data_IF_993316532079
#
_entry.id   IF_993316532079
#
_cell.length_a   1.000
_cell.length_b   1.000
_cell.length_c   1.000
_cell.angle_alpha   90.00
_cell.angle_beta   90.00
_cell.angle_gamma   90.00
#
_symmetry.space_group_name_H-M   'P 1'
#
loop_
_entity.id
_entity.type
_entity.pdbx_description
1 polymer ?
#
# COMPACT_ATOMS: atom_id res chain seq x y z
N UNK A 1 14.62 23.21 5.46
CA UNK A 1 15.27 21.66 4.95
C UNK A 1 14.36 20.87 6.28
N UNK A 2 13.51 20.11 6.20
CA UNK A 2 12.41 19.08 6.77
C UNK A 2 13.72 18.23 7.49
N UNK A 3 14.10 17.96 8.95
CA UNK A 3 14.98 17.37 9.36
C UNK A 3 14.54 15.68 9.13
N UNK A 4 14.71 14.33 9.14
CA UNK A 4 14.56 13.42 9.20
C UNK A 4 14.52 13.03 10.37
N UNK A 5 13.22 12.20 10.70
CA UNK A 5 13.07 11.27 11.48
C UNK A 5 14.10 10.54 12.37
N UNK A 6 14.36 10.81 13.65
CA UNK A 6 15.30 10.86 14.43
C UNK A 6 15.07 9.38 15.16
N UNK A 7 15.72 8.00 15.01
CA UNK A 7 15.30 6.44 15.72
C UNK A 7 14.44 6.53 17.16
N UNK A 8 14.36 7.93 17.97
CA UNK A 8 13.75 7.70 19.23
C UNK A 8 12.44 8.03 18.43
N UNK A 9 11.96 9.28 17.80
CA UNK A 9 11.13 9.90 17.28
C UNK A 9 9.97 8.19 16.37
N UNK A 10 10.92 7.67 15.31
CA UNK A 10 10.30 6.19 15.27
C UNK A 10 10.04 5.42 15.85
N UNK A 11 10.95 4.91 16.68
CA UNK A 11 10.36 4.24 17.81
C UNK A 11 9.46 4.51 18.65
N UNK A 12 9.33 5.37 18.80
CA UNK A 12 7.82 6.25 19.90
C UNK A 12 6.35 6.31 18.83
N UNK A 13 6.89 5.99 17.61
CA UNK A 13 5.44 6.42 16.96
C UNK A 13 5.15 5.18 16.15
N UNK A 14 5.93 4.31 16.33
CA UNK A 14 6.42 2.78 15.88
C UNK A 14 5.20 2.01 17.18
N UNK A 15 5.80 2.33 18.03
CA UNK A 15 4.58 2.19 19.36
C UNK A 15 3.08 1.72 19.78
N UNK A 16 3.06 3.74 19.11
CA UNK A 16 1.80 3.91 19.72
C UNK A 16 0.48 3.72 18.13
N UNK A 17 1.65 3.29 17.39
CA UNK A 17 0.38 2.77 16.19
C UNK A 17 0.26 1.40 16.09
N UNK A 18 0.91 0.61 16.63
CA UNK A 18 0.68 -0.50 16.62
C UNK A 18 -0.72 -1.24 17.52
N UNK A 19 -1.05 -0.38 18.53
CA UNK A 19 -2.45 -0.71 19.18
C UNK A 19 -3.73 -0.60 18.11
N UNK A 20 -3.50 1.10 17.44
CA UNK A 20 -4.23 1.62 16.45
C UNK A 20 -4.53 0.56 15.91
N UNK A 21 -3.67 -0.09 14.21
CA UNK A 21 -3.57 -0.87 13.75
C UNK A 21 -4.12 -2.08 14.22
N UNK A 22 -4.16 -2.95 15.36
CA UNK A 22 -5.01 -4.24 15.67
C UNK A 22 -5.99 -3.46 16.08
N UNK A 23 -6.72 -2.76 16.41
CA UNK A 23 -7.85 -2.36 16.83
C UNK A 23 -8.87 -2.40 15.22
N UNK A 24 -8.24 -1.55 14.45
CA UNK A 24 -9.07 -1.47 13.18
C UNK A 24 -8.56 -2.17 12.12
N UNK A 25 -7.68 -3.39 12.34
CA UNK A 25 -8.00 -4.69 11.65
C UNK A 25 -8.87 -5.50 12.19
N UNK A 26 -9.26 -5.45 13.48
CA UNK A 26 -10.74 -6.17 14.19
C UNK A 26 -12.24 -5.69 13.90
N UNK A 27 -11.86 -4.60 12.99
CA UNK A 27 -13.19 -4.63 12.71
C UNK A 27 -13.79 -4.57 11.63
N UNK A 28 -12.55 -5.35 10.68
CA UNK A 28 -12.93 -5.82 9.45
C UNK A 28 -12.05 -7.31 9.41
N UNK A 29 -11.30 -7.72 10.20
CA UNK A 29 -11.11 -9.12 10.07
C UNK A 29 -11.15 -9.68 11.61
N UNK A 30 -11.76 -11.12 11.85
CA UNK A 30 -12.10 -11.42 12.67
C UNK A 30 -10.84 -12.58 13.17
N UNK A 31 -10.44 -12.53 12.36
CA UNK A 31 -9.19 -13.80 12.39
C UNK A 31 -8.08 -13.12 11.96
N UNK A 32 -6.64 -13.63 12.18
CA UNK A 32 -5.59 -13.01 11.91
C UNK A 32 -4.58 -13.67 10.12
N UNK A 33 -6.02 -13.70 9.48
CA UNK A 33 -5.20 -14.29 8.14
C UNK A 33 -4.69 -13.21 7.14
N UNK A 34 -3.78 -13.19 6.67
CA UNK A 34 -3.29 -12.28 5.26
C UNK A 34 -4.42 -12.09 4.60
N UNK A 35 -4.37 -10.33 4.24
CA UNK A 35 -5.34 -9.60 3.09
C UNK A 35 -4.92 -9.97 1.90
N UNK A 36 -5.63 -11.11 0.88
CA UNK A 36 -5.47 -11.81 -0.35
C UNK A 36 -5.69 -10.10 -1.60
N UNK A 37 -7.30 -9.25 -0.87
CA UNK A 37 -7.09 -8.72 -1.87
C UNK A 37 -7.48 -6.76 -1.18
N UNK A 38 -6.56 -6.27 -1.26
CA UNK A 38 -6.59 -5.32 -0.37
C UNK A 38 -7.50 -4.18 -0.97
N UNK A 39 -7.47 -3.78 -2.17
CA UNK A 39 -8.56 -3.05 -2.91
C UNK A 39 -10.40 -3.58 -2.57
N UNK A 40 -10.05 -5.20 -2.84
CA UNK A 40 -12.23 -5.63 -2.63
C UNK A 40 -12.41 -5.04 -0.89
N UNK A 41 -11.19 -5.16 0.08
CA UNK A 41 -11.35 -5.22 1.15
C UNK A 41 -11.73 -4.02 1.81
N UNK A 42 -11.08 -2.92 1.00
CA UNK A 42 -11.38 -1.15 1.40
C UNK A 42 -12.53 -0.90 0.35
N UNK A 43 -12.99 -1.64 -0.09
CA UNK A 43 -14.53 -1.60 -1.35
C UNK A 43 -15.75 -1.67 -0.21
N UNK A 44 -15.19 -3.21 0.31
CA UNK A 44 -15.83 -3.85 1.55
C UNK A 44 -16.64 -2.72 2.56
N UNK A 45 -15.62 -2.07 2.90
CA UNK A 45 -15.69 -0.63 4.02
C UNK A 45 -16.40 -0.09 3.46
N UNK A 46 -16.66 0.55 2.58
CA UNK A 46 -17.87 1.07 2.04
C UNK A 46 -16.59 2.80 1.33
N UNK A 47 -15.93 2.36 0.72
CA UNK A 47 -14.70 3.31 -0.13
C UNK A 47 -14.80 3.28 -1.79
N UNK A 48 -14.79 4.33 -1.82
CA UNK A 48 -14.66 4.57 -3.60
C UNK A 48 -13.53 4.24 -3.85
N UNK A 49 -12.60 3.24 -4.53
CA UNK A 49 -11.04 2.63 -4.84
C UNK A 49 -10.73 3.65 -6.30
N UNK A 50 -10.49 4.27 -6.69
CA UNK A 50 -10.05 4.98 -7.86
C UNK A 50 -8.97 4.69 -8.51
N UNK A 51 -8.16 3.75 -9.41
CA UNK A 51 -6.85 3.28 -9.33
C UNK A 51 -6.51 3.48 -11.16
N UNK A 52 -5.49 4.34 -11.45
CA UNK A 52 -4.94 4.67 -12.39
C UNK A 52 -3.66 5.47 -12.41
N UNK A 53 -2.81 5.35 -13.29
CA UNK A 53 -1.18 5.97 -13.58
C UNK A 53 -1.53 7.32 -13.63
N UNK A 54 -0.70 7.66 -12.13
CA UNK A 54 -0.34 9.61 -12.49
C UNK A 54 0.46 9.53 -13.41
N UNK A 55 0.00 11.12 -14.02
CA UNK A 55 0.95 12.05 -15.04
C UNK A 55 1.98 12.60 -14.51
N UNK A 56 3.07 12.09 -15.61
CA UNK A 56 4.64 12.23 -15.28
C UNK A 56 4.97 11.76 -14.49
N UNK A 57 6.37 11.86 -14.17
CA UNK A 57 7.41 11.38 -12.80
C UNK A 57 7.05 11.86 -11.65
N UNK A 58 5.70 11.26 -10.81
CA UNK A 58 5.27 11.67 -9.77
C UNK A 58 5.83 11.08 -9.05
N UNK A 59 6.44 10.94 -7.75
CA UNK A 59 6.22 9.72 -6.46
C UNK A 59 4.92 9.98 -6.03
N UNK A 60 3.93 10.38 -6.49
CA UNK A 60 2.95 10.40 -5.11
C UNK A 60 2.09 8.88 -5.62
N UNK A 61 1.94 8.46 -4.44
CA UNK A 61 1.16 6.88 -3.95
C UNK A 61 -0.05 7.14 -4.23
N UNK A 62 -0.77 8.01 -3.43
CA UNK A 62 -2.41 7.69 -3.84
C UNK A 62 -2.39 9.37 -2.56
N UNK A 63 -3.81 9.41 -2.60
CA UNK A 63 -4.44 10.27 -1.43
C UNK A 63 -6.13 9.55 -1.07
N UNK A 64 -6.08 9.99 0.24
CA UNK A 64 -7.65 9.87 0.63
C UNK A 64 -8.12 11.53 0.20
N UNK A 65 -9.36 11.22 0.10
CA UNK A 65 -10.23 12.61 0.07
C UNK A 65 -11.84 11.86 0.73
N UNK A 66 -12.36 12.49 1.60
CA UNK A 66 -13.67 12.98 2.18
C UNK A 66 -14.49 13.74 1.81
N UNK A 67 -15.49 14.07 1.62
CA UNK A 67 -16.92 14.95 0.97
C UNK A 67 -17.99 14.34 1.46
N UNK A 68 -18.72 14.93 2.60
CA UNK A 68 -19.68 14.23 2.92
C UNK A 68 -20.14 13.24 3.81
N UNK A 69 -20.83 12.11 3.11
CA UNK A 69 -20.41 10.98 3.96
C UNK A 69 -19.93 10.12 2.66
N UNK A 70 -18.71 10.69 1.62
CA UNK A 70 -18.81 9.36 0.40
C UNK A 70 -17.17 9.86 0.91
N UNK A 71 -16.20 8.50 0.86
CA UNK A 71 -14.95 8.36 1.05
C UNK A 71 -14.44 7.78 -0.02
N UNK A 72 -13.38 8.56 -0.52
CA UNK A 72 -12.56 8.16 -1.85
C UNK A 72 -11.23 8.12 -1.55
N UNK A 73 -10.63 7.00 -2.36
CA UNK A 73 -9.36 6.67 -1.89
C UNK A 73 -9.13 6.40 -3.47
N UNK A 74 -7.66 7.57 -4.01
CA UNK A 74 -6.89 6.88 -5.33
C UNK A 74 -5.57 6.55 -5.13
N UNK A 75 -5.31 5.42 -6.26
CA UNK A 75 -4.17 5.25 -5.88
C UNK A 75 -3.19 4.83 -7.14
N UNK A 76 -2.26 5.15 -6.98
CA UNK A 76 -1.15 5.28 -8.42
C UNK A 76 -0.89 3.83 -8.73
N UNK A 77 -1.46 3.51 -9.83
CA UNK A 77 -0.79 2.25 -10.70
C UNK A 77 0.41 2.49 -11.20
N UNK A 78 1.13 3.69 -11.58
CA UNK A 78 2.53 3.48 -11.89
C UNK A 78 3.61 2.94 -11.00
N UNK A 79 2.98 2.43 -9.70
CA UNK A 79 3.78 1.61 -8.56
C UNK A 79 3.44 -0.22 -8.63
N UNK A 80 3.96 -0.73 -8.08
CA UNK A 80 3.98 -2.42 -7.82
C UNK A 80 3.02 -2.28 -7.44
N UNK A 81 2.10 -3.43 -7.84
CA UNK A 81 1.05 -4.20 -7.15
C UNK A 81 1.40 -3.96 -5.88
N UNK A 82 2.41 -4.42 -5.15
CA UNK A 82 2.75 -4.59 -3.67
C UNK A 82 2.75 -3.36 -2.59
N UNK A 83 3.11 -2.08 -3.74
CA UNK A 83 3.29 -1.06 -2.84
C UNK A 83 1.80 -0.13 -3.37
N UNK A 84 0.89 -0.86 -4.53
CA UNK A 84 -0.26 -0.36 -4.13
C UNK A 84 -1.23 -1.17 -2.83
N UNK A 85 -0.82 -2.26 -2.57
CA UNK A 85 -1.45 -2.71 -1.20
C UNK A 85 -1.02 -2.20 -0.47
N UNK A 86 -0.10 -1.59 -0.23
CA UNK A 86 0.57 -0.67 1.08
C UNK A 86 -0.03 0.69 1.29
N UNK A 87 -0.47 1.20 0.04
CA UNK A 87 -0.86 2.62 0.15
C UNK A 87 -2.09 2.94 0.03
N UNK A 88 -2.61 1.84 -0.11
CA UNK A 88 -4.10 2.09 -0.20
C UNK A 88 -4.55 1.88 1.76
N UNK A 89 -3.54 1.24 2.53
CA UNK A 89 -3.86 1.17 3.66
C UNK A 89 -3.22 2.37 4.41
N UNK A 90 -2.16 2.97 3.90
CA UNK A 90 -1.65 3.78 4.34
C UNK A 90 -2.67 5.47 4.21
N UNK A 91 -3.35 5.39 3.25
CA UNK A 91 -4.72 6.41 3.09
C UNK A 91 -5.97 6.21 3.83
N UNK A 92 -5.87 4.33 4.09
CA UNK A 92 -7.17 4.48 5.42
C UNK A 92 -6.49 5.08 6.46
N UNK A 93 -5.38 4.57 7.20
CA UNK A 93 -4.93 5.14 8.31
C UNK A 93 -5.20 6.81 8.60
N UNK A 94 -4.85 7.62 7.46
CA UNK A 94 -5.61 9.23 7.39
C UNK A 94 -6.95 9.17 7.33
N UNK A 95 -7.53 8.25 7.19
CA UNK A 95 -9.54 8.04 7.57
C UNK A 95 -9.67 7.45 8.61
N UNK A 96 -8.89 6.86 9.18
CA UNK A 96 -9.56 6.26 10.72
C UNK A 96 -8.90 6.81 11.71
N UNK A 97 -7.62 7.60 11.26
CA UNK A 97 -7.18 8.69 12.56
C UNK A 97 -7.72 9.97 12.37
N UNK A 98 -8.36 10.49 11.25
CA UNK A 98 -7.87 11.86 10.89
C UNK A 98 -6.29 12.63 10.66
N UNK A 99 -5.61 11.64 11.35
CA UNK A 99 -4.07 12.18 11.31
C UNK A 99 -3.62 12.49 9.61
N UNK A 100 -2.95 13.84 9.41
CA UNK A 100 -2.70 14.10 8.04
C UNK A 100 -3.93 14.57 7.01
N UNK A 101 -3.75 15.40 6.21
CA UNK A 101 -4.73 15.13 5.05
C UNK A 101 -3.79 15.98 3.80
N UNK A 102 -3.87 15.40 2.98
CA UNK A 102 -3.67 15.65 1.30
C UNK A 102 -3.19 14.77 0.60
N UNK A 103 -2.27 14.77 -0.26
CA UNK A 103 -1.14 13.99 -1.16
C UNK A 103 -0.12 13.36 -0.36
N UNK A 104 -0.49 11.84 -0.44
CA UNK A 104 0.70 10.80 0.21
C UNK A 104 1.62 11.08 -1.17
N UNK A 105 3.28 11.41 -0.89
CA UNK A 105 4.31 11.18 -1.62
C UNK A 105 5.18 10.21 -0.98
N UNK A 106 6.19 8.96 -1.65
CA UNK A 106 6.95 7.84 -1.10
C UNK A 106 8.03 8.58 -0.48
N UNK A 107 8.53 9.95 -1.02
CA UNK A 107 9.43 10.76 -0.53
C UNK A 107 9.29 11.42 1.19
N UNK A 108 8.05 11.86 1.30
CA UNK A 108 7.64 12.20 2.73
C UNK A 108 7.74 11.33 3.81
N UNK A 109 7.73 10.30 3.60
CA UNK A 109 7.83 8.90 4.75
C UNK A 109 8.74 9.46 5.59
N UNK A 110 10.03 9.61 5.65
CA UNK A 110 11.01 9.82 6.51
C UNK A 110 11.02 10.92 6.89
N UNK A 111 10.33 12.09 7.07
CA UNK A 111 10.76 13.54 7.00
C UNK A 111 9.13 13.81 7.95
N UNK A 112 7.77 13.37 7.49
CA UNK A 112 6.80 13.64 8.33
C UNK A 112 6.13 12.55 9.13
N UNK A 113 6.07 12.72 10.10
CA UNK A 113 5.34 11.95 11.33
C UNK A 113 4.16 11.72 10.70
N UNK A 114 3.14 12.23 10.31
CA UNK A 114 2.10 11.66 9.99
C UNK A 114 1.89 10.64 9.02
N UNK A 115 2.92 10.69 7.84
CA UNK A 115 3.25 10.01 6.89
C UNK A 115 3.94 8.52 7.28
N UNK A 116 4.94 9.01 8.42
CA UNK A 116 5.57 7.69 8.81
C UNK A 116 5.00 6.37 10.00
N UNK A 117 3.64 7.62 10.35
CA UNK A 117 2.62 6.94 10.92
C UNK A 117 2.09 5.91 10.21
N UNK A 118 1.33 6.51 9.03
CA UNK A 118 0.52 5.81 8.22
C UNK A 118 0.75 4.78 6.99
N UNK A 119 2.68 4.97 7.00
CA UNK A 119 3.19 3.75 6.35
C UNK A 119 3.12 2.33 7.50
N UNK A 120 3.57 3.19 8.84
CA UNK A 120 4.19 1.78 9.91
C UNK A 120 2.37 1.33 10.16
N UNK A 121 1.27 2.06 9.99
CA UNK A 121 -0.26 1.59 10.12
C UNK A 121 -0.34 0.30 8.92
N UNK A 122 0.08 0.64 7.92
CA UNK A 122 -0.18 -0.01 6.64
C UNK A 122 0.07 -1.91 6.83
N UNK A 123 2.14 -1.32 6.88
CA UNK A 123 2.73 -2.48 7.70
C UNK A 123 2.25 -3.14 8.86
N UNK A 124 1.35 -2.73 9.85
CA UNK A 124 1.19 -3.12 10.70
C UNK A 124 -0.12 -4.27 10.54
N UNK A 125 -1.21 -3.37 9.57
CA UNK A 125 -2.75 -4.31 9.45
C UNK A 125 -2.18 -5.37 8.51
N UNK A 126 -1.15 -5.56 6.91
CA UNK A 126 -0.90 -6.33 6.12
C UNK A 126 0.38 -7.70 6.78
N UNK A 127 0.66 -7.36 7.98
CA UNK A 127 1.77 -7.93 8.21
C UNK A 127 1.69 -8.06 9.81
N UNK A 128 0.62 -8.60 10.77
CA UNK A 128 0.61 -8.17 11.91
C UNK A 128 1.83 -9.48 12.80
N UNK A 129 2.14 -8.63 13.90
CA UNK A 129 3.55 -9.27 14.23
C UNK A 129 3.25 -10.70 14.45
N UNK A 130 1.88 -11.39 15.64
CA UNK A 130 1.62 -12.49 15.14
C UNK A 130 1.74 -13.96 13.92
N UNK A 131 1.12 -12.85 12.91
CA UNK A 131 0.95 -13.99 11.66
C UNK A 131 2.49 -13.93 11.28
N UNK A 132 3.94 -12.45 11.15
CA UNK A 132 4.70 -13.04 11.32
C UNK A 132 5.60 -13.77 11.49
N UNK A 133 5.35 -13.89 13.09
CA UNK A 133 6.18 -14.89 13.81
C UNK A 133 5.98 -16.34 13.32
N UNK A 134 4.12 -16.31 13.58
CA UNK A 134 3.86 -17.82 13.19
C UNK A 134 4.07 -18.55 11.39
N UNK A 135 4.50 -17.40 10.70
CA UNK A 135 4.84 -18.20 9.26
C UNK A 135 6.19 -18.11 9.16
N UNK A 136 6.86 -17.55 9.91
CA UNK A 136 8.57 -17.88 10.43
C UNK A 136 9.05 -19.48 10.94
N UNK A 137 8.17 -19.19 11.95
CA UNK A 137 8.25 -20.84 12.94
C UNK A 137 7.74 -21.98 11.88
N UNK A 138 6.43 -21.73 11.49
CA UNK A 138 6.16 -22.94 10.67
C UNK A 138 7.12 -23.45 9.40
N UNK A 139 7.63 -22.01 8.82
CA UNK A 139 8.42 -22.64 7.65
C UNK A 139 9.94 -22.52 7.91
N UNK A 140 10.17 -22.66 9.33
CA UNK A 140 11.91 -22.68 10.14
C UNK A 140 12.49 -21.57 9.57
N UNK A 141 12.36 -20.74 9.10
CA UNK A 141 13.37 -19.54 8.78
C UNK A 141 14.19 -18.99 10.09
N UNK A 142 15.03 -18.92 9.30
CA UNK A 142 16.25 -18.26 10.17
C UNK A 142 16.73 -17.25 9.64
N UNK A 143 16.49 -16.05 9.95
CA UNK A 143 16.54 -14.38 9.81
C UNK A 143 17.84 -14.16 9.72
N UNK A 144 19.21 -14.40 10.63
CA UNK A 144 20.23 -14.11 10.72
C UNK A 144 21.08 -14.59 9.49
N UNK A 145 20.42 -15.62 8.83
CA UNK A 145 20.56 -16.60 7.12
C UNK A 145 19.76 -16.50 6.09
N UNK A 146 18.41 -15.83 6.42
CA UNK A 146 17.33 -15.77 5.54
C UNK A 146 17.81 -15.50 4.06
N UNK A 147 17.35 -16.04 3.18
CA UNK A 147 17.46 -16.36 1.56
C UNK A 147 16.34 -15.01 0.87
N UNK A 148 16.88 -14.73 -0.13
CA UNK A 148 15.96 -14.05 -1.28
C UNK A 148 14.78 -15.09 -1.18
N UNK A 149 14.54 -15.92 -1.80
CA UNK A 149 13.72 -17.35 -1.66
C UNK A 149 12.24 -17.40 -0.85
N UNK A 150 13.24 -17.28 0.75
CA UNK A 150 12.11 -17.02 1.98
C UNK A 150 11.56 -15.57 1.53
N UNK A 151 12.61 -14.77 1.23
CA UNK A 151 11.52 -13.54 1.67
C UNK A 151 10.39 -13.01 0.27
N UNK A 152 10.75 -13.85 -0.70
CA UNK A 152 9.76 -13.30 -1.87
C UNK A 152 8.80 -14.22 -1.75
N UNK A 153 8.89 -15.69 -1.24
CA UNK A 153 7.36 -16.11 -0.25
C UNK A 153 6.86 -15.76 0.41
N UNK A 154 7.33 -15.01 2.03
CA UNK A 154 6.73 -13.89 2.31
C UNK A 154 6.39 -12.88 1.83
N UNK A 155 6.59 -12.47 1.09
CA UNK A 155 6.10 -11.29 0.06
C UNK A 155 5.14 -11.75 -0.57
N UNK A 156 4.82 -12.70 -1.16
CA UNK A 156 3.88 -12.79 -1.76
C UNK A 156 2.26 -13.55 -0.50
N UNK A 157 2.68 -14.28 0.39
CA UNK A 157 2.02 -14.64 1.21
C UNK A 157 1.27 -13.19 1.81
N UNK A 158 1.99 -12.58 2.27
CA UNK A 158 1.26 -10.91 2.96
C UNK A 158 1.08 -9.95 1.79
N UNK A 159 1.33 -10.44 0.39
CA UNK A 159 0.80 -9.51 -0.88
C UNK A 159 1.43 -8.27 -0.25
N UNK A 160 2.78 -8.02 -0.13
CA UNK A 160 3.29 -6.83 -0.25
C UNK A 160 4.42 -6.35 -0.88
N UNK A 161 4.85 -5.20 -1.11
CA UNK A 161 6.07 -5.02 -1.53
C UNK A 161 7.31 -6.20 -0.91
N UNK A 162 8.23 -6.09 -1.41
CA UNK A 162 9.88 -6.76 -0.83
C UNK A 162 10.53 -5.48 0.41
N UNK A 163 10.49 -4.23 -0.02
CA UNK A 163 10.67 -3.02 0.89
C UNK A 163 9.69 -3.03 2.32
N UNK A 164 8.66 -3.01 1.99
CA UNK A 164 7.69 -3.35 3.12
C UNK A 164 7.98 -4.19 3.77
N UNK A 165 8.21 -5.28 3.60
CA UNK A 165 8.55 -6.55 3.72
C UNK A 165 9.47 -6.80 5.21
N UNK A 166 10.65 -6.19 4.68
CA UNK A 166 12.41 -5.64 5.52
C UNK A 166 11.84 -4.80 6.14
N UNK A 167 11.28 -3.64 5.63
CA UNK A 167 11.10 -2.56 6.90
C UNK A 167 10.12 -3.12 8.22
N UNK A 168 8.95 -3.87 7.67
CA UNK A 168 8.74 -4.55 9.06
C UNK A 168 9.10 -6.02 9.78
N UNK A 169 9.83 -7.02 9.17
CA UNK A 169 10.83 -7.95 9.66
C UNK A 169 11.61 -6.73 10.77
N UNK A 170 12.22 -5.85 10.36
CA UNK A 170 13.48 -4.61 11.47
C UNK A 170 12.25 -4.36 12.40
N UNK A 171 11.19 -3.62 12.16
CA UNK A 171 10.44 -3.54 13.36
C UNK A 171 10.03 -4.39 14.33
N UNK A 172 9.91 -5.95 14.00
CA UNK A 172 9.46 -7.22 14.96
C UNK A 172 10.49 -7.61 15.41
N UNK A 173 12.03 -7.65 14.28
CA UNK A 173 13.21 -8.33 15.05
C UNK A 173 14.37 -7.48 14.43
N UNK A 174 14.83 -6.21 15.36
CA UNK A 174 15.32 -5.65 15.52
C UNK A 174 17.12 -6.01 16.06
N UNK A 175 17.01 -7.13 15.86
CA UNK A 175 18.49 -7.57 16.31
C UNK A 175 18.91 -8.37 15.18
N UNK A 176 18.13 -8.60 14.10
CA UNK A 176 18.71 -9.27 13.00
C UNK A 176 18.92 -8.04 11.65
N UNK A 177 18.56 -6.84 12.34
CA UNK A 177 18.22 -5.54 11.17
C UNK A 177 20.04 -5.40 10.22
N UNK A 178 21.35 -5.93 10.92
CA UNK A 178 21.84 -5.46 10.08
C UNK A 178 21.73 -6.61 8.62
N UNK A 179 21.68 -7.96 9.01
CA UNK A 179 21.08 -8.80 7.69
C UNK A 179 19.79 -8.10 6.91
N UNK A 180 19.33 -8.21 7.61
CA UNK A 180 18.17 -7.57 7.00
C UNK A 180 17.99 -6.29 6.15
N UNK A 181 19.04 -5.46 6.80
CA UNK A 181 19.45 -4.39 5.95
C UNK A 181 20.11 -4.45 4.36
N UNK A 182 20.75 -5.66 4.51
CA UNK A 182 21.60 -5.99 3.27
C UNK A 182 20.45 -6.62 2.30
N UNK A 183 19.64 -6.90 2.56
CA UNK A 183 18.52 -7.97 1.64
C UNK A 183 17.99 -6.74 0.79
N UNK A 184 17.69 -5.02 1.55
CA UNK A 184 17.55 -4.12 0.59
C UNK A 184 18.41 -3.69 -0.86
N UNK A 185 19.49 -4.45 -1.05
CA UNK A 185 20.29 -4.07 -2.33
C UNK A 185 19.52 -4.86 -3.49
N UNK A 186 18.46 -5.54 -3.60
CA UNK A 186 17.74 -6.40 -4.75
C UNK A 186 16.75 -4.94 -4.88
N UNK A 187 15.75 -4.18 -4.31
CA UNK A 187 14.66 -3.40 -3.90
C UNK A 187 15.21 -2.04 -4.67
N UNK A 188 16.18 -1.96 -4.91
CA UNK A 188 16.78 -0.49 -5.74
C UNK A 188 16.29 -0.20 -6.89
N UNK A 189 16.19 0.89 -7.73
CA UNK A 189 15.70 0.75 -8.96
C UNK A 189 16.71 0.76 -9.85
N UNK A 190 17.34 0.03 -10.41
CA UNK A 190 18.30 0.03 -11.15
C UNK A 190 18.21 -1.39 -11.61
N UNK A 191 18.40 -1.73 -13.34
CA UNK A 191 18.35 -2.60 -14.00
C UNK A 191 18.62 -4.13 -13.20
N UNK A 192 19.68 -3.58 -13.11
CA UNK A 192 20.78 -5.09 -12.47
C UNK A 192 19.20 -6.05 -10.63
N UNK A 193 19.44 -4.72 -9.97
CA UNK A 193 18.77 -5.16 -8.89
C UNK A 193 17.28 -5.87 -9.02
N UNK A 194 16.37 -5.03 -10.23
CA UNK A 194 15.26 -5.62 -10.80
C UNK A 194 15.36 -7.04 -11.59
N UNK A 195 16.39 -7.26 -12.44
CA UNK A 195 16.81 -8.60 -12.85
C UNK A 195 16.54 -9.59 -11.83
N UNK A 196 17.28 -9.13 -10.66
CA UNK A 196 17.76 -10.34 -9.84
C UNK A 196 16.46 -10.85 -9.32
N UNK A 197 15.44 -9.73 -8.95
CA UNK A 197 14.13 -9.47 -8.39
C UNK A 197 13.62 -10.34 -8.92
N UNK A 198 13.27 -10.07 -10.09
CA UNK A 198 12.48 -11.11 -11.39
C UNK A 198 13.13 -12.49 -10.89
N UNK A 199 14.02 -12.87 -11.08
CA UNK A 199 14.30 -14.45 -10.79
C UNK A 199 13.90 -14.88 -10.12
N UNK A 200 15.13 -13.94 -8.87
CA UNK A 200 13.89 -14.91 -7.71
C UNK A 200 12.92 -15.29 -7.30
N UNK A 201 11.54 -14.27 -8.08
CA UNK A 201 10.23 -14.45 -7.79
C UNK A 201 9.91 -15.40 -8.72
N UNK A 202 10.31 -15.55 -10.11
CA UNK A 202 10.28 -16.80 -10.83
C UNK A 202 10.71 -18.08 -10.09
N UNK A 203 11.91 -17.70 -9.07
CA UNK A 203 12.65 -19.29 -8.99
C UNK A 203 11.67 -20.00 -7.07
N UNK A 204 11.42 -18.54 -6.66
CA UNK A 204 10.12 -18.97 -5.40
C UNK A 204 8.42 -19.53 -6.30
N UNK A 205 8.47 -19.37 -7.29
CA UNK A 205 7.16 -19.14 -7.88
C UNK A 205 5.66 -18.41 -7.05
N UNK A 206 6.32 -17.24 -7.21
CA UNK A 206 5.89 -15.93 -6.73
C UNK A 206 5.36 -14.96 -7.83
N UNK A 207 4.26 -14.35 -7.37
CA UNK A 207 3.09 -13.36 -8.29
C UNK A 207 4.02 -12.20 -8.83
N UNK A 208 4.32 -12.02 -10.06
CA UNK A 208 5.61 -11.02 -10.27
C UNK A 208 4.88 -9.90 -10.69
N UNK A 209 3.32 -9.31 -10.47
CA UNK A 209 2.97 -8.00 -10.28
C UNK A 209 2.70 -7.90 -9.05
N UNK A 210 3.58 -8.13 -7.85
CA UNK A 210 3.66 -7.79 -6.85
C UNK A 210 4.82 -6.69 -6.71
N UNK A 211 5.58 -7.31 -7.71
CA UNK A 211 7.05 -6.42 -8.45
C UNK A 211 7.14 -5.55 -9.15
N UNK A 212 5.85 -5.24 -9.58
CA UNK A 212 5.85 -4.66 -11.47
C UNK A 212 4.76 -3.77 -10.76
N UNK A 213 4.66 -2.62 -11.96
CA UNK A 213 3.70 -1.60 -12.21
C UNK A 213 2.58 -2.31 -12.95
N UNK A 214 1.40 -1.77 -12.55
CA UNK A 214 0.04 -2.32 -12.93
C UNK A 214 -0.44 -1.71 -14.44
N UNK A 215 -0.12 -0.36 -14.14
CA UNK A 215 -0.29 0.45 -15.16
C UNK A 215 -1.90 0.45 -15.23
N UNK A 216 -2.59 0.01 -14.66
CA UNK A 216 -4.28 -0.87 -14.88
C UNK A 216 -5.02 0.84 -14.67
N UNK A 217 -6.22 0.90 -15.31
CA UNK A 217 -6.83 1.96 -15.26
C UNK A 217 -8.56 1.08 -14.21
N UNK A 218 -8.85 1.55 -13.31
CA UNK A 218 -10.20 0.80 -12.30
C UNK A 218 -10.88 1.61 -11.96
N UNK A 219 -12.13 1.79 -12.79
CA UNK A 219 -12.89 2.71 -11.70
C UNK A 219 -14.04 2.12 -11.34
N UNK A 220 -14.63 1.88 -9.96
CA UNK A 220 -15.61 0.80 -9.71
C UNK A 220 -16.87 1.33 -10.18
N UNK A 221 -17.76 0.27 -10.42
CA UNK A 221 -18.94 0.16 -10.94
C UNK A 221 -20.19 1.41 -10.15
N UNK A 222 -19.58 1.21 -8.88
CA UNK A 222 -20.40 2.64 -7.99
C UNK A 222 -20.26 3.59 -8.19
N UNK A 223 -18.85 4.11 -9.30
CA UNK A 223 -18.93 5.36 -9.41
C UNK A 223 -20.11 6.10 -10.61
N UNK A 224 -20.18 5.13 -11.73
CA UNK A 224 -21.36 5.04 -12.43
C UNK A 224 -22.47 5.08 -12.10
N UNK A 225 -22.78 4.44 -10.99
CA UNK A 225 -24.28 4.36 -10.17
C UNK A 225 -24.67 5.59 -9.91
N UNK A 226 -23.06 6.20 -8.88
CA UNK A 226 -23.36 7.30 -8.71
C UNK A 226 -23.59 8.47 -9.37
N UNK A 227 -22.98 8.35 -10.29
CA UNK A 227 -22.84 9.78 -11.64
C UNK A 227 -24.14 9.77 -12.30
N UNK A 228 -24.89 8.59 -12.49
CA UNK A 228 -26.44 8.55 -12.93
C UNK A 228 -27.47 9.02 -11.57
N UNK A 229 -27.25 8.37 -10.64
CA UNK A 229 -27.78 8.88 -9.73
C UNK A 229 -27.84 10.55 -9.70
N UNK A 230 -26.80 11.38 -8.99
CA UNK A 230 -26.46 12.66 -9.13
C UNK A 230 -27.58 13.45 -10.43
N UNK A 231 -27.00 13.07 -11.74
CA UNK A 231 -27.56 13.42 -12.92
C UNK A 231 -29.04 13.23 -13.06
N UNK A 232 -29.72 11.88 -12.76
CA UNK A 232 -30.99 12.34 -12.57
C UNK A 232 -31.53 13.03 -11.35
N UNK A 233 -31.17 12.95 -10.39
CA UNK A 233 -31.69 13.51 -8.69
C UNK A 233 -30.99 15.91 -9.20
N UNK A 234 -30.52 16.06 -10.70
CA UNK A 234 -30.22 17.15 -11.18
C UNK A 234 -29.20 17.82 -9.98
N UNK A 235 -28.14 16.85 -9.52
CA UNK A 235 -27.36 17.19 -8.50
C UNK A 235 -25.68 17.90 -9.49
N UNK A 236 -25.86 17.42 -10.64
CA UNK A 236 -24.74 17.69 -11.12
C UNK A 236 -25.48 18.24 -12.92
N UNK A 237 -24.79 18.99 -13.80
CA UNK A 237 -25.66 19.07 -15.18
C UNK A 237 -24.89 17.62 -16.03
N UNK A 238 -25.61 17.88 -17.22
CA UNK A 238 -25.46 17.06 -17.95
C UNK A 238 -24.02 17.31 -18.77
N UNK A 239 -23.57 18.60 -19.13
CA UNK A 239 -22.27 18.51 -19.37
C UNK A 239 -20.99 18.33 -18.35
N UNK A 240 -21.54 18.40 -16.56
CA UNK A 240 -20.40 18.24 -16.17
C UNK A 240 -20.29 16.39 -15.89
N UNK A 241 -21.50 15.79 -16.22
CA UNK A 241 -21.32 13.87 -15.99
C UNK A 241 -20.58 13.81 -17.45
N UNK A 242 -20.46 14.49 -18.32
CA UNK A 242 -19.67 14.13 -19.71
C UNK A 242 -18.21 14.68 -19.77
N UNK A 243 -18.14 15.99 -19.03
CA UNK A 243 -16.71 15.61 -18.64
C UNK A 243 -15.93 14.98 -17.62
N UNK A 244 -16.61 14.21 -16.61
CA UNK A 244 -16.30 13.43 -16.12
C UNK A 244 -16.19 11.89 -16.72
N UNK A 245 -17.06 11.52 -17.55
CA UNK A 245 -16.63 10.65 -18.70
C UNK A 245 -15.39 10.71 -19.33
N UNK A 246 -15.54 12.03 -19.84
CA UNK A 246 -14.71 12.32 -21.02
C UNK A 246 -13.09 12.05 -20.05
N UNK A 247 -12.94 12.70 -19.13
CA UNK A 247 -11.71 11.96 -18.29
C UNK A 247 -11.55 10.48 -17.96
N UNK A 248 -12.30 10.33 -17.98
CA UNK A 248 -12.07 8.43 -17.69
C UNK A 248 -11.70 7.93 -18.94
N UNK A 249 -12.14 8.40 -20.33
CA UNK A 249 -12.14 7.61 -21.73
C UNK A 249 -10.55 8.48 -21.86
N UNK A 250 -10.23 9.16 -21.76
CA UNK A 250 -9.01 9.70 -21.61
C UNK A 250 -7.79 9.15 -21.31
N UNK A 251 -8.05 8.71 -19.51
CA UNK A 251 -7.48 7.86 -18.93
C UNK A 251 -7.37 6.27 -19.43
N UNK A 252 -7.99 5.47 -20.02
CA UNK A 252 -8.00 4.86 -20.87
C UNK A 252 -7.12 4.55 -21.72
N UNK A 253 -7.00 5.39 -22.52
CA UNK A 253 -6.71 5.79 -23.94
C UNK A 253 -5.27 6.03 -23.95
N UNK A 254 -4.81 6.75 -22.68
CA UNK A 254 -3.81 6.53 -22.25
C UNK A 254 -2.48 5.51 -22.00
N UNK A 255 -3.25 4.74 -21.78
CA UNK A 255 -2.72 2.61 -20.71
C UNK A 255 -2.59 1.62 -22.49
N UNK A 256 -3.43 2.25 -23.50
CA UNK A 256 -3.14 1.55 -24.46
C UNK A 256 -1.92 1.95 -25.56
#
# INVERSE_FOLDING_TARGET
>A
MTNKLTPKEKDFYYKSIIPIADEARKEFMGDYEPINNSFETIEQLGFLVLRFPSRGDSDLSGFFMRKSKNNCIYINTNQTLGRQFTSIWHEYYHYYTNDGQGLSYVSKVTTDPSEFKADTFAGCILMPEKIVKQYIEINNILLNRISYIELIKMQNYFRVSLAALLVRLIQIYPNEKDVLQQRFAITKNNLNAITRLQNYTMQANGDTRLIQPTNEVYIPESFYDNLENNLNNNRISKEKAYELLKVIEELFNATE
#
